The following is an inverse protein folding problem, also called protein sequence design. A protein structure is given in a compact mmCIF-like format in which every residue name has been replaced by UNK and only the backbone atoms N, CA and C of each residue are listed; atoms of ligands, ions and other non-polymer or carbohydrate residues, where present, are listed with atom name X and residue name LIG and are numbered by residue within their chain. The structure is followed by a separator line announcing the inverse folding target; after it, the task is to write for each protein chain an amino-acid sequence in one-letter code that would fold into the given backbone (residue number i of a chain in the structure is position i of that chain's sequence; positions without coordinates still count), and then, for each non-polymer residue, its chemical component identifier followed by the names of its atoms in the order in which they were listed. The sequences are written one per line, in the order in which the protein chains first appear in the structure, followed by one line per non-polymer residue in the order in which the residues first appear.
data_IF_954956731299
#
_entry.id   IF_954956731299
#
_cell.length_a   1.000
_cell.length_b   1.000
_cell.length_c   1.000
_cell.angle_alpha   90.00
_cell.angle_beta   90.00
_cell.angle_gamma   90.00
#
_symmetry.space_group_name_H-M   'P 1'
#
loop_
_entity.id
_entity.type
_entity.pdbx_description
1 polymer ?
#
# COMPACT_ATOMS: atom_id res chain seq x y z
N UNK A 1 33.45 -17.03 -7.11
CA UNK A 1 33.08 -15.79 -7.19
C UNK A 1 33.19 -15.21 -6.02
N UNK A 2 33.66 -14.64 -5.66
CA UNK A 2 33.80 -13.75 -4.01
C UNK A 2 32.11 -13.03 -4.03
N UNK A 3 31.31 -12.81 -3.41
CA UNK A 3 30.55 -12.29 -3.15
C UNK A 3 31.32 -11.39 -2.33
N UNK A 4 30.59 -9.88 -2.67
CA UNK A 4 30.76 -8.90 -1.86
C UNK A 4 30.19 -8.65 -0.73
N UNK A 5 31.14 -8.03 0.49
CA UNK A 5 30.53 -7.56 1.65
C UNK A 5 29.24 -6.78 1.58
N UNK A 6 29.18 -6.00 0.75
CA UNK A 6 28.21 -5.03 0.63
C UNK A 6 26.67 -5.83 0.20
N UNK A 7 26.80 -7.06 -0.41
CA UNK A 7 25.52 -7.98 -1.03
C UNK A 7 24.90 -8.37 0.45
N UNK A 8 25.42 -8.80 2.03
CA UNK A 8 25.29 -9.00 3.06
C UNK A 8 25.09 -8.01 4.03
N UNK A 9 25.92 -6.66 3.79
CA UNK A 9 24.85 -5.87 4.44
C UNK A 9 23.50 -4.86 3.98
N UNK A 10 23.29 -4.76 2.76
CA UNK A 10 22.18 -5.01 1.89
C UNK A 10 21.14 -5.60 2.44
N UNK A 11 21.46 -6.87 2.55
CA UNK A 11 20.16 -7.84 2.66
C UNK A 11 19.96 -7.54 4.42
N UNK A 12 20.76 -7.34 5.28
CA UNK A 12 20.93 -6.94 6.61
C UNK A 12 20.07 -5.95 7.05
N UNK A 13 20.29 -4.84 5.91
CA UNK A 13 18.88 -3.56 6.07
C UNK A 13 17.70 -4.17 6.01
N UNK A 14 17.77 -5.26 4.56
CA UNK A 14 16.47 -5.32 4.73
C UNK A 14 15.80 -6.00 5.19
N UNK A 15 16.29 -6.88 6.21
CA UNK A 15 15.86 -7.83 7.29
C UNK A 15 15.16 -7.47 8.25
N UNK A 16 15.72 -6.14 8.55
CA UNK A 16 14.97 -5.09 9.79
C UNK A 16 13.98 -4.02 9.49
N UNK A 17 13.35 -3.90 8.13
CA UNK A 17 12.71 -2.76 7.67
C UNK A 17 11.47 -2.11 8.83
N UNK A 18 11.97 -1.25 9.67
CA UNK A 18 11.38 -0.52 10.45
C UNK A 18 10.12 -0.19 10.00
N UNK A 19 9.55 0.23 8.96
CA UNK A 19 8.55 0.28 8.09
C UNK A 19 7.52 -1.02 8.25
N UNK A 20 8.06 -2.20 7.98
CA UNK A 20 6.84 -3.47 7.77
C UNK A 20 6.87 -3.63 9.54
N UNK A 21 7.69 -3.55 10.30
CA UNK A 21 7.22 -3.18 11.79
C UNK A 21 5.75 -2.14 11.97
N UNK A 22 6.58 -1.17 11.90
CA UNK A 22 5.48 0.14 11.50
C UNK A 22 4.19 -0.41 10.93
N UNK A 23 4.23 -0.69 9.87
CA UNK A 23 2.91 -0.59 9.29
C UNK A 23 2.05 -2.03 10.29
N UNK A 24 2.70 -3.08 10.18
CA UNK A 24 1.82 -4.30 11.37
C UNK A 24 1.58 -3.45 12.65
N UNK A 25 2.63 -2.80 13.13
CA UNK A 25 1.90 -2.23 14.27
C UNK A 25 0.61 -1.09 14.13
N UNK A 26 0.60 -0.33 13.08
CA UNK A 26 -0.45 0.27 12.59
C UNK A 26 -1.58 -0.53 11.78
N UNK A 27 -1.52 -1.64 11.89
CA UNK A 27 -2.43 -2.48 11.02
C UNK A 27 -2.62 -2.15 9.53
N UNK A 28 -1.27 -1.41 8.88
CA UNK A 28 -1.54 -1.14 7.48
C UNK A 28 -1.07 -3.05 6.73
N UNK A 29 -1.53 -3.34 5.67
CA UNK A 29 -1.20 -4.70 4.99
C UNK A 29 0.09 -4.14 3.99
N UNK A 30 0.63 -3.04 4.41
CA UNK A 30 1.83 -3.29 3.39
C UNK A 30 2.52 -2.19 3.44
N UNK A 31 3.97 -1.78 4.20
CA UNK A 31 4.79 -0.57 4.47
C UNK A 31 4.89 0.26 2.91
N UNK A 32 4.37 -0.01 1.65
CA UNK A 32 4.22 1.19 0.78
C UNK A 32 2.91 2.41 0.97
N UNK A 33 1.96 2.01 2.25
CA UNK A 33 0.90 3.07 2.74
C UNK A 33 1.79 4.30 2.83
N UNK A 34 3.15 4.43 3.19
CA UNK A 34 4.22 5.11 3.80
C UNK A 34 4.46 6.36 2.71
N UNK A 35 4.61 5.57 1.14
CA UNK A 35 5.15 6.29 0.38
C UNK A 35 3.54 7.10 -0.13
N UNK A 36 2.23 6.68 -0.48
CA UNK A 36 1.30 7.13 -0.55
C UNK A 36 0.57 8.32 0.22
N UNK A 37 0.98 8.08 1.62
CA UNK A 37 0.55 9.16 2.87
C UNK A 37 1.65 10.06 3.20
N UNK A 38 3.18 10.35 2.14
CA UNK A 38 4.10 11.10 2.29
C UNK A 38 3.73 12.28 1.04
N UNK A 39 3.29 11.59 -0.49
CA UNK A 39 2.78 11.93 -1.62
C UNK A 39 1.60 13.31 -1.14
N UNK A 40 0.33 12.33 -0.57
CA UNK A 40 -0.51 12.92 0.12
C UNK A 40 -0.39 14.13 0.50
N UNK A 41 0.32 13.60 1.78
CA UNK A 41 0.80 15.12 2.64
C UNK A 41 1.57 16.29 2.08
N UNK A 42 2.00 16.34 0.98
CA UNK A 42 3.06 17.13 0.01
C UNK A 42 1.66 17.51 -1.09
N UNK A 43 1.18 16.59 -1.93
CA UNK A 43 0.58 17.37 -2.57
C UNK A 43 -0.87 16.93 -2.80
N UNK A 44 -1.47 16.89 -1.76
CA UNK A 44 -2.84 16.30 -1.68
C UNK A 44 -3.80 15.54 -2.80
N UNK A 45 -3.65 14.70 -3.24
CA UNK A 45 -3.49 14.13 -4.75
C UNK A 45 -5.03 13.26 -4.67
N UNK A 46 -5.28 12.58 -3.32
CA UNK A 46 -6.66 12.26 -3.37
C UNK A 46 -7.75 13.21 -2.42
N UNK A 47 -8.71 13.36 -2.79
CA UNK A 47 -9.86 14.24 -1.99
C UNK A 47 -11.09 13.02 -2.08
N UNK A 48 -11.99 13.66 -0.59
CA UNK A 48 -13.07 13.06 -0.16
C UNK A 48 -13.92 12.69 -1.12
N UNK A 49 -14.09 13.28 -2.26
CA UNK A 49 -15.07 13.33 -2.99
C UNK A 49 -14.87 12.81 -4.84
N UNK A 50 -13.67 11.79 -4.72
CA UNK A 50 -12.95 11.22 -5.55
C UNK A 50 -13.32 9.76 -5.91
N UNK A 51 -13.99 9.46 -6.93
CA UNK A 51 -13.57 8.07 -7.23
C UNK A 51 -12.07 7.44 -7.60
N UNK A 52 -11.43 6.32 -6.84
CA UNK A 52 -9.88 6.29 -6.80
C UNK A 52 -10.13 4.74 -7.37
N UNK A 53 -9.30 4.37 -8.73
CA UNK A 53 -9.13 3.24 -9.03
C UNK A 53 -7.30 2.86 -8.75
N UNK A 54 -6.89 1.69 -8.06
CA UNK A 54 -6.00 1.28 -7.22
C UNK A 54 -5.52 -0.02 -8.37
N UNK A 55 -4.24 0.17 -9.10
CA UNK A 55 -4.15 -0.55 -10.08
C UNK A 55 -2.51 -1.16 -9.50
N UNK A 56 -2.53 -2.28 -9.69
CA UNK A 56 -1.55 -3.34 -8.89
C UNK A 56 -1.86 -3.33 -7.31
N UNK A 57 -3.05 -3.50 -7.23
CA UNK A 57 -3.12 -3.07 -5.42
C UNK A 57 -2.75 -4.16 -4.71
N UNK A 58 -2.90 -5.60 -4.89
CA UNK A 58 -2.09 -5.94 -4.03
C UNK A 58 -1.33 -5.98 -3.07
N UNK A 59 -1.32 -6.34 -1.90
CA UNK A 59 -2.19 -6.71 -0.90
C UNK A 59 -2.55 -5.86 -0.14
N UNK A 60 -3.35 -4.50 -0.65
CA UNK A 60 -3.80 -3.39 -0.78
C UNK A 60 -3.77 -2.45 0.72
N UNK A 61 -2.54 -2.48 0.05
CA UNK A 61 -2.27 -0.93 1.26
C UNK A 61 -2.36 0.04 1.20
N UNK A 62 -2.40 0.33 -0.35
CA UNK A 62 -2.74 2.16 -0.78
C UNK A 62 -4.38 1.77 -0.80
N UNK A 63 -4.96 1.02 -1.61
CA UNK A 63 -6.14 0.72 -1.32
C UNK A 63 -7.13 1.03 0.31
N UNK A 64 -6.38 0.29 1.34
CA UNK A 64 -6.50 0.93 2.55
C UNK A 64 -6.55 2.30 3.17
N UNK A 65 -5.42 2.59 2.75
CA UNK A 65 -5.21 4.28 2.92
C UNK A 65 -6.38 5.26 2.14
N UNK A 66 -6.34 4.86 1.38
CA UNK A 66 -7.43 5.69 0.36
C UNK A 66 -9.19 5.93 0.53
N UNK A 67 -9.04 4.61 0.77
CA UNK A 67 -10.53 4.31 1.83
C UNK A 67 -10.74 5.24 3.19
N UNK A 68 -10.02 5.49 3.98
CA UNK A 68 -10.01 6.48 4.90
C UNK A 68 -10.17 7.98 4.56
N UNK A 69 -9.26 8.36 3.30
CA UNK A 69 -9.45 9.50 2.90
C UNK A 69 -11.00 10.13 2.47
N UNK A 70 -11.11 8.96 1.22
CA UNK A 70 -12.48 9.12 0.43
C UNK A 70 -13.57 9.13 1.05
N UNK A 71 -13.49 8.30 2.21
CA UNK A 71 -14.68 8.29 3.31
C UNK A 71 -15.98 7.05 2.47
N UNK A 72 -16.91 6.51 3.37
CA UNK A 72 -18.02 5.55 2.98
C UNK A 72 -18.98 5.82 1.72
N UNK A 73 -18.97 7.04 0.99
CA UNK A 73 -19.83 7.92 0.48
C UNK A 73 -19.04 7.55 -1.47
N UNK A 74 -17.69 7.35 -1.66
CA UNK A 74 -17.37 7.64 -2.54
C UNK A 74 -16.40 6.05 -2.87
N UNK A 75 -16.58 5.54 -4.27
CA UNK A 75 -16.18 4.33 -4.55
C UNK A 75 -14.39 4.50 -4.71
N UNK A 76 -13.98 3.25 -3.80
CA UNK A 76 -12.71 3.08 -4.18
C UNK A 76 -12.79 1.47 -4.60
N UNK A 77 -11.88 1.74 -6.29
CA UNK A 77 -12.11 -0.27 -6.22
C UNK A 77 -10.44 -0.39 -6.72
N UNK A 78 -10.17 -1.69 -6.53
CA UNK A 78 -8.60 -2.30 -6.57
C UNK A 78 -8.48 -3.10 -7.37
N UNK A 79 -7.72 -3.04 -8.54
CA UNK A 79 -7.23 -4.16 -9.68
C UNK A 79 -5.86 -4.70 -9.29
N UNK A 80 -5.89 -6.23 -9.25
CA UNK A 80 -4.58 -6.51 -9.00
C UNK A 80 -5.11 -8.12 -10.16
N UNK A 81 -4.10 -8.68 -10.74
CA UNK A 81 -4.09 -10.17 -11.27
C UNK A 81 -4.01 -11.16 -10.13
N UNK A 82 -3.17 -10.57 -8.87
CA UNK A 82 -3.30 -11.42 -7.79
C UNK A 82 -4.15 -11.24 -6.75
N UNK A 83 -4.63 -12.18 -5.83
CA UNK A 83 -5.56 -12.65 -4.88
C UNK A 83 -5.47 -11.41 -3.68
N UNK A 84 -6.21 -10.50 -2.71
CA UNK A 84 -6.24 -10.05 -2.02
C UNK A 84 -7.45 -10.47 -1.02
N UNK A 85 -7.11 -9.97 0.22
CA UNK A 85 -7.91 -10.34 1.43
C UNK A 85 -8.82 -9.11 1.32
N UNK A 86 -10.25 -9.08 1.18
CA UNK A 86 -11.40 -8.49 1.04
C UNK A 86 -11.16 -7.25 1.96
N UNK A 87 -11.54 -5.64 1.59
CA UNK A 87 -11.15 -4.12 2.36
C UNK A 87 -12.64 -3.91 2.64
N UNK A 88 -13.17 -3.50 3.50
CA UNK A 88 -14.26 -2.60 4.03
C UNK A 88 -14.68 -1.70 2.61
N UNK A 89 -15.22 -1.39 2.30
CA UNK A 89 -15.72 -0.29 1.44
C UNK A 89 -14.45 -0.22 0.07
N UNK A 90 -14.04 -1.08 -0.44
CA UNK A 90 -12.98 -1.28 -1.61
C UNK A 90 -13.73 -2.76 -2.16
N UNK A 91 -14.09 -2.03 -3.06
CA UNK A 91 -14.28 -2.91 -4.35
C UNK A 91 -13.40 -3.95 -4.87
N UNK A 92 -13.00 -4.85 -4.77
CA UNK A 92 -12.01 -5.82 -5.62
C UNK A 92 -12.18 -6.33 -6.75
N UNK A 93 -11.10 -6.24 -8.02
CA UNK A 93 -11.41 -7.15 -8.79
C UNK A 93 -10.65 -7.55 -9.31
N UNK A 94 -10.48 -8.90 -9.28
CA UNK A 94 -9.08 -9.67 -9.65
C UNK A 94 -9.10 -10.36 -11.40
N UNK A 95 -8.11 -9.82 -11.78
CA UNK A 95 -8.00 -9.75 -13.42
C UNK A 95 -6.70 -8.62 -13.96
N UNK A 96 -7.02 -9.37 -15.48
CA UNK A 96 -6.22 -7.98 -16.57
C UNK A 96 -7.05 -7.54 -17.53
#
# INVERSE_FOLDING_TARGET
MKRSKSSHDWLQEHFNDEYVKQAQALGYRSRAVFKLQEIQEKDRIIGSDMTVIDLGAAPGGWSQYTRQIVGKKHQVIALDILPMEPLEGVEFILGD
#
